data_IF_586330599681
#
_entry.id   IF_586330599681
#
_cell.length_a   1.000
_cell.length_b   1.000
_cell.length_c   1.000
_cell.angle_alpha   90.00
_cell.angle_beta   90.00
_cell.angle_gamma   90.00
#
_symmetry.space_group_name_H-M   'P 1'
#
loop_
_entity.id
_entity.type
_entity.pdbx_description
1 polymer ?
#
# COMPACT_ATOMS: atom_id res chain seq x y z
N UNK A 1 47.78 5.25 -14.46
CA UNK A 1 46.53 5.44 -14.89
C UNK A 1 46.50 6.39 -13.49
N UNK A 2 46.03 7.74 -13.99
CA UNK A 2 46.04 8.76 -12.71
C UNK A 2 44.97 8.85 -11.84
N UNK A 3 44.98 8.75 -10.43
CA UNK A 3 43.87 9.02 -9.57
C UNK A 3 42.97 9.93 -9.73
N UNK A 4 42.96 10.82 -10.75
CA UNK A 4 41.68 11.69 -11.27
C UNK A 4 41.23 11.38 -12.42
N UNK A 5 41.51 10.40 -12.75
CA UNK A 5 40.72 10.08 -14.18
C UNK A 5 39.56 8.68 -13.52
N UNK A 6 40.19 7.74 -12.42
CA UNK A 6 39.66 7.01 -11.62
C UNK A 6 38.85 7.67 -11.08
N UNK A 7 38.66 9.33 -9.74
CA UNK A 7 37.62 9.72 -9.31
C UNK A 7 36.59 10.32 -10.60
N UNK A 8 36.93 10.52 -11.67
CA UNK A 8 36.02 11.15 -12.81
C UNK A 8 35.77 10.11 -13.02
N UNK A 9 35.67 8.90 -13.49
CA UNK A 9 35.24 7.49 -13.97
C UNK A 9 33.73 7.09 -12.60
N UNK A 10 34.11 7.36 -11.48
CA UNK A 10 33.25 7.01 -10.11
C UNK A 10 32.09 7.98 -10.18
N UNK A 11 32.27 9.33 -10.37
CA UNK A 11 31.50 10.34 -10.45
C UNK A 11 30.69 10.25 -11.36
N UNK A 12 31.13 9.65 -12.65
CA UNK A 12 30.50 10.08 -13.81
C UNK A 12 29.43 8.39 -13.75
N UNK A 13 29.80 7.41 -13.09
CA UNK A 13 28.94 6.40 -12.67
C UNK A 13 27.81 6.62 -11.78
N UNK A 14 28.47 7.60 -10.72
CA UNK A 14 27.13 7.99 -9.27
C UNK A 14 25.89 8.84 -9.96
N UNK A 15 26.67 9.53 -10.94
CA UNK A 15 25.60 11.01 -11.47
C UNK A 15 24.67 9.88 -12.43
N UNK A 16 25.05 8.97 -13.36
CA UNK A 16 24.35 7.69 -13.69
C UNK A 16 23.45 7.14 -13.44
N UNK A 17 23.34 6.41 -12.02
CA UNK A 17 23.09 6.19 -10.95
C UNK A 17 22.16 6.54 -9.77
N UNK A 18 21.83 7.63 -9.86
CA UNK A 18 21.23 8.63 -9.43
C UNK A 18 19.77 9.47 -9.92
N UNK A 19 19.30 8.92 -11.37
CA UNK A 19 18.38 9.19 -11.38
C UNK A 19 16.78 8.24 -11.08
N UNK A 20 16.89 8.53 -9.62
CA UNK A 20 16.04 9.06 -8.78
C UNK A 20 14.49 9.04 -9.80
N UNK A 21 13.54 8.18 -9.93
CA UNK A 21 12.09 8.65 -10.44
C UNK A 21 12.04 10.03 -10.07
N UNK A 22 12.04 10.63 -11.83
CA UNK A 22 11.27 12.10 -11.38
C UNK A 22 10.52 12.03 -10.93
N UNK A 23 10.25 13.59 -9.39
CA UNK A 23 9.92 14.12 -8.91
C UNK A 23 8.32 13.34 -8.14
N UNK A 24 8.42 12.83 -7.59
CA UNK A 24 6.83 12.63 -6.48
C UNK A 24 6.27 13.89 -7.08
N UNK A 25 4.85 13.52 -6.97
CA UNK A 25 3.50 14.57 -7.59
C UNK A 25 4.05 15.93 -7.59
N UNK A 26 3.89 16.68 -8.40
CA UNK A 26 4.21 17.98 -8.26
C UNK A 26 2.74 18.80 -7.79
N UNK A 27 2.85 19.52 -6.23
CA UNK A 27 2.06 20.06 -5.79
C UNK A 27 1.71 21.62 -6.76
N UNK A 28 0.87 21.57 -7.24
CA UNK A 28 -0.15 22.85 -7.95
C UNK A 28 0.30 23.84 -7.44
N UNK A 29 1.03 24.49 -7.99
CA UNK A 29 1.89 26.11 -8.10
C UNK A 29 2.80 26.89 -9.04
N UNK A 30 1.46 27.31 -9.64
CA UNK A 30 1.52 28.31 -10.75
C UNK A 30 2.80 27.92 -11.53
N UNK A 31 2.44 28.18 -13.24
CA UNK A 31 3.10 28.65 -14.06
C UNK A 31 3.73 27.76 -15.77
N UNK A 32 3.22 26.52 -15.51
CA UNK A 32 3.96 25.63 -16.61
C UNK A 32 2.84 24.33 -16.83
N UNK A 33 1.74 24.67 -18.02
CA UNK A 33 1.29 23.39 -18.18
C UNK A 33 2.40 22.35 -18.65
N UNK A 34 2.62 21.54 -17.92
CA UNK A 34 3.39 20.25 -18.47
C UNK A 34 1.61 19.35 -18.01
N UNK A 35 1.23 18.61 -18.96
CA UNK A 35 0.64 17.53 -18.92
C UNK A 35 1.18 16.19 -17.88
N UNK A 36 0.63 16.59 -16.49
CA UNK A 36 0.79 15.15 -15.79
C UNK A 36 0.56 13.96 -16.61
N UNK A 37 1.61 12.52 -16.35
CA UNK A 37 0.77 11.66 -17.10
C UNK A 37 -0.67 11.73 -16.41
N UNK A 38 -1.54 11.72 -17.98
CA UNK A 38 -2.95 11.08 -18.61
C UNK A 38 -3.48 10.86 -16.97
N UNK A 39 -4.72 11.01 -16.14
CA UNK A 39 -5.66 11.06 -16.13
C UNK A 39 -6.61 10.06 -16.94
N UNK A 40 -5.73 9.16 -17.69
CA UNK A 40 -6.83 8.72 -18.88
C UNK A 40 -6.74 7.00 -18.89
N UNK A 41 -6.30 6.35 -17.46
CA UNK A 41 -6.83 5.56 -17.68
C UNK A 41 -7.40 4.58 -16.19
N UNK A 42 -7.56 6.06 -15.48
CA UNK A 42 -8.37 5.99 -13.99
C UNK A 42 -9.58 5.93 -13.97
N UNK A 43 -10.41 5.16 -13.75
CA UNK A 43 -11.72 5.78 -13.14
C UNK A 43 -12.23 5.57 -12.23
N UNK A 44 -12.03 6.55 -11.32
CA UNK A 44 -12.84 6.63 -9.76
C UNK A 44 -14.30 5.56 -9.87
N UNK A 45 -14.55 5.04 -8.81
CA UNK A 45 -16.06 4.62 -8.66
C UNK A 45 -16.89 5.08 -8.23
N UNK A 46 -18.38 6.06 -8.90
CA UNK A 46 -19.04 6.60 -9.21
C UNK A 46 -19.68 6.43 -7.52
N UNK A 47 -19.57 7.44 -6.92
CA UNK A 47 -20.12 7.43 -5.19
C UNK A 47 -21.47 7.53 -5.52
N UNK A 48 -22.66 7.29 -5.34
CA UNK A 48 -24.25 7.27 -5.54
C UNK A 48 -24.21 8.88 -5.02
N UNK A 49 -25.58 9.39 -6.02
CA UNK A 49 -26.30 10.52 -5.48
C UNK A 49 -26.30 10.91 -4.18
N UNK A 50 -27.05 9.87 -2.97
CA UNK A 50 -27.63 9.53 -2.27
C UNK A 50 -26.14 9.34 -0.81
N UNK A 51 -25.11 8.60 -1.33
CA UNK A 51 -23.87 8.80 -0.70
C UNK A 51 -23.23 10.14 -0.57
N UNK A 52 -23.18 11.19 -1.63
CA UNK A 52 -22.89 12.25 -2.13
C UNK A 52 -23.66 13.58 -1.42
N UNK A 53 -24.57 12.87 -1.03
CA UNK A 53 -25.67 14.00 0.05
C UNK A 53 -25.51 14.05 1.34
N UNK A 54 -25.34 12.64 1.84
CA UNK A 54 -25.14 11.91 3.26
C UNK A 54 -23.41 12.82 3.38
N UNK A 55 -22.21 11.94 2.62
CA UNK A 55 -20.96 13.19 2.57
C UNK A 55 -20.76 14.45 2.96
N UNK A 56 -21.95 15.04 2.20
CA UNK A 56 -21.92 16.56 1.97
C UNK A 56 -22.40 17.32 3.03
N UNK A 57 -23.57 16.69 3.78
CA UNK A 57 -24.11 16.83 5.35
C UNK A 57 -23.68 16.80 6.05
N UNK A 58 -22.52 15.44 6.29
CA UNK A 58 -21.08 15.65 7.28
C UNK A 58 -20.22 16.34 7.14
N UNK A 59 -19.72 17.08 6.10
CA UNK A 59 -19.07 18.00 5.36
C UNK A 59 -19.73 19.34 6.09
N UNK A 60 -20.38 19.44 5.55
CA UNK A 60 -21.51 20.58 5.94
C UNK A 60 -21.33 21.25 7.63
N UNK A 61 -21.69 19.88 8.39
CA UNK A 61 -21.46 20.08 9.77
C UNK A 61 -20.12 20.37 10.68
N UNK A 62 -19.22 19.86 9.63
CA UNK A 62 -18.08 19.99 10.25
C UNK A 62 -17.31 21.26 9.82
N UNK A 63 -17.88 22.03 8.37
CA UNK A 63 -17.20 23.57 8.20
C UNK A 63 -18.36 24.22 8.81
N UNK A 64 -19.48 23.80 9.58
CA UNK A 64 -19.83 24.92 10.63
C UNK A 64 -19.21 25.26 11.91
N UNK A 65 -18.92 23.84 12.15
CA UNK A 65 -18.13 23.88 13.78
C UNK A 65 -16.65 23.56 13.47
N UNK A 66 -16.01 24.47 13.16
CA UNK A 66 -14.71 23.84 13.04
C UNK A 66 -13.79 23.36 14.44
N UNK A 67 -14.09 23.96 15.51
CA UNK A 67 -13.32 23.45 16.85
C UNK A 67 -14.51 22.06 17.34
N UNK A 68 -15.20 21.52 16.75
CA UNK A 68 -15.71 20.00 17.01
C UNK A 68 -15.62 18.92 16.57
N UNK A 69 -14.58 18.37 17.31
CA UNK A 69 -13.87 16.84 17.11
C UNK A 69 -15.21 16.02 16.56
N UNK A 70 -15.79 15.84 17.09
CA UNK A 70 -17.10 15.11 16.39
C UNK A 70 -17.45 15.14 15.14
N UNK A 71 -17.76 16.27 14.85
CA UNK A 71 -18.45 16.63 13.89
C UNK A 71 -17.05 16.67 12.94
N UNK A 72 -15.76 16.78 12.78
CA UNK A 72 -14.64 16.63 12.05
C UNK A 72 -14.36 15.31 11.87
N UNK A 73 -14.41 14.56 12.77
CA UNK A 73 -13.84 12.66 13.24
C UNK A 73 -15.34 12.25 12.41
N UNK A 74 -16.30 12.54 12.14
CA UNK A 74 -17.39 11.97 11.55
C UNK A 74 -17.22 12.07 9.79
N UNK A 75 -17.14 13.43 9.85
CA UNK A 75 -16.87 13.77 8.36
C UNK A 75 -15.88 13.20 7.75
N UNK A 76 -14.16 13.16 8.28
CA UNK A 76 -13.35 12.67 7.94
C UNK A 76 -13.34 10.99 8.15
N UNK A 77 -13.86 10.42 8.77
CA UNK A 77 -14.13 8.64 8.64
C UNK A 77 -14.99 8.33 8.04
N UNK A 78 -16.24 9.10 7.14
CA UNK A 78 -16.80 8.70 6.21
C UNK A 78 -16.14 9.09 5.12
N UNK A 79 -15.75 9.97 4.89
CA UNK A 79 -14.76 10.06 3.81
C UNK A 79 -13.47 9.71 3.16
N UNK A 80 -12.82 9.45 4.50
CA UNK A 80 -11.87 7.96 4.50
C UNK A 80 -12.69 6.72 4.10
N UNK A 81 -13.70 6.31 4.24
CA UNK A 81 -14.51 5.16 4.22
C UNK A 81 -15.00 5.08 2.31
N UNK A 82 -15.36 6.11 1.99
CA UNK A 82 -15.57 5.84 1.01
C UNK A 82 -14.49 6.44 -0.25
N UNK A 83 -13.69 7.11 0.57
CA UNK A 83 -11.99 6.54 -0.67
C UNK A 83 -11.43 5.24 -0.87
N UNK A 84 -11.76 4.56 0.26
CA UNK A 84 -11.38 2.99 0.49
C UNK A 84 -12.19 2.25 -0.24
N UNK A 85 -13.91 2.74 -0.64
CA UNK A 85 -14.77 2.32 -1.73
C UNK A 85 -14.43 2.44 -2.94
N UNK A 86 -13.39 3.39 -2.99
CA UNK A 86 -13.14 3.88 -4.66
C UNK A 86 -13.09 4.99 -5.24
N UNK A 87 -13.48 5.72 -4.38
CA UNK A 87 -14.32 7.09 -4.32
C UNK A 87 -12.55 8.46 -4.25
N UNK A 88 -12.13 8.48 -4.46
CA UNK A 88 -10.54 8.61 -4.27
C UNK A 88 -10.49 10.22 -4.72
N UNK A 89 -11.10 10.87 -5.13
CA UNK A 89 -11.31 12.33 -5.01
C UNK A 89 -12.08 13.15 -4.00
N UNK A 90 -12.28 11.75 -2.75
CA UNK A 90 -12.88 12.27 -1.83
C UNK A 90 -11.79 12.26 -0.73
N UNK A 91 -10.72 11.95 -1.17
CA UNK A 91 -9.54 11.39 -0.12
C UNK A 91 -9.26 13.09 0.55
N UNK A 92 -8.56 13.75 -0.50
CA UNK A 92 -8.30 14.98 -0.18
C UNK A 92 -9.19 15.73 1.19
N UNK A 93 -10.58 15.78 1.09
CA UNK A 93 -11.48 15.96 2.07
C UNK A 93 -11.60 15.10 3.28
N UNK A 94 -11.09 13.79 2.95
CA UNK A 94 -11.22 13.30 4.62
C UNK A 94 -9.64 13.14 5.20
N UNK A 95 -8.25 13.62 4.28
CA UNK A 95 -7.59 14.02 5.02
C UNK A 95 -7.86 15.20 5.52
N UNK A 96 -8.38 15.97 5.10
CA UNK A 96 -8.30 17.76 6.38
C UNK A 96 -8.97 17.49 7.36
N UNK A 97 -10.21 16.70 7.12
CA UNK A 97 -11.12 16.81 8.10
C UNK A 97 -10.38 15.66 9.23
N UNK A 98 -9.84 14.78 8.96
CA UNK A 98 -9.03 13.90 9.98
C UNK A 98 -7.77 14.30 10.92
N UNK A 99 -7.55 15.12 9.54
CA UNK A 99 -6.22 15.83 10.19
C UNK A 99 -6.38 17.05 11.19
N UNK A 100 -7.71 18.09 11.05
CA UNK A 100 -8.64 18.72 11.85
C UNK A 100 -9.02 17.87 13.26
N UNK A 101 -9.42 17.02 13.21
CA UNK A 101 -9.76 16.09 14.32
C UNK A 101 -8.61 15.63 15.06
N UNK A 102 -7.83 15.39 14.05
CA UNK A 102 -6.24 15.33 15.20
C UNK A 102 -5.86 16.81 15.84
N UNK A 103 -6.01 17.38 15.05
CA UNK A 103 -5.07 18.81 15.77
C UNK A 103 -6.29 19.15 17.49
N UNK A 104 -7.84 18.63 17.52
CA UNK A 104 -8.25 18.90 18.47
C UNK A 104 -8.03 17.86 19.58
N UNK A 105 -8.14 16.46 19.56
CA UNK A 105 -7.60 15.49 20.35
C UNK A 105 -6.74 14.47 20.01
N UNK A 106 -4.80 14.77 19.78
CA UNK A 106 -4.68 14.01 19.66
C UNK A 106 -3.95 12.99 20.11
N UNK A 107 -4.43 12.58 21.60
CA UNK A 107 -4.64 11.47 22.73
C UNK A 107 -6.20 10.58 21.89
N UNK A 108 -7.06 11.24 21.06
CA UNK A 108 -8.13 9.68 20.96
C UNK A 108 -7.09 8.65 20.03
N UNK A 109 -7.47 7.47 20.44
CA UNK A 109 -6.65 5.99 20.13
C UNK A 109 -6.77 5.95 18.35
N UNK A 110 -8.06 5.86 18.47
CA UNK A 110 -9.14 5.12 17.44
C UNK A 110 -8.88 5.86 16.35
N UNK A 111 -9.13 7.68 16.26
CA UNK A 111 -8.26 8.60 15.38
C UNK A 111 -6.88 8.29 14.78
N UNK A 112 -5.86 8.46 15.80
CA UNK A 112 -4.88 8.49 15.20
C UNK A 112 -4.40 6.65 14.76
N UNK A 113 -4.73 5.45 14.79
CA UNK A 113 -5.30 4.66 14.41
C UNK A 113 -5.53 4.98 13.24
N UNK A 114 -6.81 5.08 12.80
CA UNK A 114 -7.26 4.73 11.42
C UNK A 114 -6.93 6.14 10.30
N UNK A 115 -6.04 7.36 10.81
CA UNK A 115 -5.66 8.57 10.22
C UNK A 115 -4.24 7.78 9.97
N UNK A 116 -3.37 7.23 10.64
CA UNK A 116 -2.33 6.58 10.65
C UNK A 116 -2.30 5.45 9.28
N UNK A 117 -3.52 4.66 9.94
CA UNK A 117 -3.38 3.82 8.52
C UNK A 117 -3.80 4.38 7.55
N UNK A 118 -4.72 5.07 7.17
CA UNK A 118 -5.16 5.74 5.77
C UNK A 118 -3.76 6.45 5.09
N UNK A 119 -3.04 6.99 5.96
CA UNK A 119 -1.38 7.16 5.22
C UNK A 119 -0.64 6.27 4.63
N UNK A 120 -0.60 4.99 5.45
CA UNK A 120 -0.38 3.45 4.64
C UNK A 120 -1.30 3.72 3.64
N UNK A 121 -2.40 3.32 3.19
CA UNK A 121 -3.41 3.22 2.26
C UNK A 121 -2.99 4.34 1.27
N UNK A 122 -2.81 5.12 1.37
CA UNK A 122 -2.10 6.66 0.35
C UNK A 122 -1.04 6.16 -0.61
N UNK A 123 -0.18 5.79 0.36
CA UNK A 123 1.17 5.89 0.24
C UNK A 123 2.01 6.94 -0.08
N UNK A 124 1.86 8.12 0.46
CA UNK A 124 2.60 9.35 1.32
C UNK A 124 4.04 9.85 0.72
N UNK A 125 4.56 8.52 -0.45
CA UNK A 125 5.49 8.82 -1.28
C UNK A 125 5.76 10.05 -1.72
N UNK A 126 6.71 11.18 -1.70
CA UNK A 126 6.67 12.54 -2.64
C UNK A 126 5.70 13.38 -2.26
N UNK A 127 4.68 13.32 -1.21
CA UNK A 127 3.92 14.36 -0.36
C UNK A 127 4.87 14.37 1.18
N UNK A 128 5.93 14.90 1.25
CA UNK A 128 6.37 15.45 2.39
C UNK A 128 5.74 15.82 3.24
N UNK A 129 4.92 16.57 3.58
CA UNK A 129 3.80 16.92 4.53
C UNK A 129 3.30 15.47 5.09
N UNK A 130 2.59 14.85 4.44
CA UNK A 130 2.17 13.69 4.76
C UNK A 130 3.02 12.59 5.46
N UNK A 131 3.87 12.74 5.27
CA UNK A 131 5.05 11.72 5.39
C UNK A 131 5.29 12.27 7.09
N UNK A 132 5.22 13.51 6.67
CA UNK A 132 5.71 14.13 8.31
C UNK A 132 4.25 14.01 9.37
N UNK A 133 3.43 13.93 8.66
CA UNK A 133 2.05 13.44 9.35
C UNK A 133 2.00 12.45 9.65
N UNK A 134 2.47 11.45 9.43
CA UNK A 134 2.37 9.96 9.41
C UNK A 134 3.28 10.08 10.52
N UNK A 135 4.47 10.62 10.87
CA UNK A 135 4.69 10.42 11.74
C UNK A 135 4.23 10.57 13.36
N UNK A 136 3.94 11.92 13.28
CA UNK A 136 3.17 12.31 14.19
C UNK A 136 2.16 11.91 14.37
N UNK A 137 1.11 11.34 13.93
CA UNK A 137 -0.07 10.26 14.25
C UNK A 137 0.23 9.15 14.85
N UNK A 138 1.27 8.73 14.47
CA UNK A 138 1.81 7.26 14.84
C UNK A 138 2.70 7.43 16.09
N UNK A 139 3.25 8.80 16.10
CA UNK A 139 3.93 8.98 17.29
C UNK A 139 2.86 8.88 18.68
N UNK A 140 1.92 9.35 18.60
CA UNK A 140 0.27 10.09 19.63
C UNK A 140 -0.15 8.80 19.64
N UNK A 141 -0.30 8.04 18.33
CA UNK A 141 -0.87 6.37 18.58
C UNK A 141 -0.06 5.39 19.35
N UNK A 142 1.16 5.61 19.52
CA UNK A 142 2.15 4.73 20.26
C UNK A 142 2.41 4.79 21.82
N UNK A 143 1.91 6.53 22.11
CA UNK A 143 1.73 7.01 23.12
C UNK A 143 2.80 6.70 24.02
N UNK A 144 2.84 6.59 25.20
CA UNK A 144 4.29 6.52 26.19
C UNK A 144 5.04 5.19 25.97
N UNK A 145 5.13 4.55 24.42
CA UNK A 145 6.27 3.96 23.94
C UNK A 145 6.98 4.80 23.25
N UNK A 146 6.93 6.14 23.04
CA UNK A 146 7.04 6.95 22.19
C UNK A 146 7.72 8.09 23.32
N UNK A 147 9.01 7.83 23.28
CA UNK A 147 9.92 9.23 23.87
C UNK A 147 10.03 10.22 22.80
N UNK A 148 9.09 11.68 23.63
CA UNK A 148 9.28 12.82 22.15
C UNK A 148 10.54 13.59 22.41
N UNK A 149 11.15 13.39 23.58
CA UNK A 149 12.44 14.19 24.11
C UNK A 149 14.06 13.49 22.59
N UNK A 150 14.08 11.92 22.98
CA UNK A 150 14.88 11.50 22.12
C UNK A 150 14.48 10.77 20.68
N UNK A 151 13.31 11.18 20.70
CA UNK A 151 12.42 10.17 19.12
C UNK A 151 12.58 8.96 19.52
N UNK A 152 12.95 8.28 20.06
CA UNK A 152 13.09 6.72 20.37
C UNK A 152 11.38 5.75 20.99
N UNK A 153 11.87 4.86 20.87
CA UNK A 153 10.95 3.74 21.36
C UNK A 153 11.66 2.47 21.09
N UNK A 154 10.70 1.95 22.49
CA UNK A 154 11.73 0.65 23.44
C UNK A 154 10.98 -0.26 22.90
N UNK A 155 11.50 -0.86 21.66
CA UNK A 155 10.81 -1.75 20.56
C UNK A 155 10.90 -3.23 21.16
N UNK A 156 11.59 -3.51 22.24
CA UNK A 156 11.78 -4.78 22.75
C UNK A 156 10.35 -5.12 24.05
N UNK A 157 9.88 -3.90 24.45
CA UNK A 157 8.88 -3.81 25.35
C UNK A 157 7.88 -3.96 24.93
N UNK A 158 7.53 -3.36 23.15
CA UNK A 158 6.16 -3.64 22.51
C UNK A 158 5.42 -5.00 22.35
N UNK A 159 4.27 -5.00 22.99
CA UNK A 159 3.42 -5.77 22.12
C UNK A 159 2.94 -5.93 20.86
N UNK A 160 2.24 -7.02 20.35
CA UNK A 160 2.76 -6.88 18.54
C UNK A 160 1.56 -5.84 17.90
N UNK A 161 0.62 -5.64 18.59
CA UNK A 161 -0.40 -4.30 18.16
C UNK A 161 0.27 -3.29 17.76
N UNK A 162 1.14 -2.71 19.26
CA UNK A 162 1.98 -1.62 19.15
C UNK A 162 3.18 -1.82 18.60
N UNK A 163 3.72 -2.98 18.36
CA UNK A 163 4.91 -3.16 17.12
C UNK A 163 4.60 -2.86 15.50
N UNK A 164 3.53 -3.32 15.34
CA UNK A 164 3.07 -3.09 14.42
C UNK A 164 2.76 -1.84 13.83
N UNK A 165 2.26 -1.01 14.84
CA UNK A 165 2.02 0.48 14.58
C UNK A 165 3.54 1.22 14.77
N UNK A 166 4.67 0.79 15.79
CA UNK A 166 6.18 0.98 15.13
C UNK A 166 6.56 0.87 13.86
N UNK A 167 6.35 -0.37 13.08
CA UNK A 167 6.54 -0.61 12.22
C UNK A 167 6.10 0.63 10.61
N UNK A 168 5.46 1.11 10.99
CA UNK A 168 4.20 2.59 10.35
C UNK A 168 5.08 3.62 10.51
N UNK A 169 5.23 3.72 11.68
CA UNK A 169 6.14 4.85 12.37
C UNK A 169 7.63 5.02 11.90
N UNK A 170 8.02 3.96 11.33
CA UNK A 170 9.35 3.87 11.04
C UNK A 170 9.54 3.93 9.31
N UNK A 171 8.75 3.72 8.61
CA UNK A 171 7.97 3.41 7.46
C UNK A 171 8.06 5.09 6.91
N UNK A 172 6.93 5.85 7.77
CA UNK A 172 6.91 7.60 8.08
C UNK A 172 8.31 8.42 8.11
N UNK A 173 9.05 7.93 8.86
CA UNK A 173 10.59 8.46 9.00
C UNK A 173 11.41 8.22 8.04
N UNK A 174 11.26 6.82 7.21
CA UNK A 174 11.72 6.66 6.31
C UNK A 174 11.51 7.31 5.00
N UNK A 175 10.49 7.56 4.65
CA UNK A 175 10.01 8.21 3.22
C UNK A 175 9.99 9.75 4.29
N UNK A 176 10.11 10.70 5.19
CA UNK A 176 10.34 11.55 5.34
C UNK A 176 11.92 11.92 5.23
N UNK A 177 12.93 11.29 5.92
CA UNK A 177 14.19 11.23 5.32
C UNK A 177 14.54 11.12 4.10
N UNK A 178 13.85 10.53 3.20
CA UNK A 178 14.18 10.02 1.76
C UNK A 178 13.53 11.44 1.18
N UNK A 179 12.37 12.22 1.29
CA UNK A 179 11.84 13.37 0.92
C UNK A 179 12.47 14.45 1.09
N UNK A 180 13.23 14.24 2.27
CA UNK A 180 14.48 15.55 2.99
C UNK A 180 15.51 15.54 1.98
N UNK A 181 16.28 14.85 1.22
CA UNK A 181 16.94 14.13 0.53
C UNK A 181 18.01 13.53 1.37
N UNK A 182 17.74 12.84 2.89
CA UNK A 182 18.51 11.93 3.69
C UNK A 182 18.94 10.84 2.74
N UNK A 183 19.07 10.21 2.24
CA UNK A 183 18.97 8.99 1.65
C UNK A 183 19.65 7.88 2.21
N UNK A 184 20.81 8.49 3.04
CA UNK A 184 21.71 7.32 3.83
C UNK A 184 21.18 7.64 5.19
N UNK A 185 20.37 8.49 5.41
CA UNK A 185 19.64 8.03 6.91
C UNK A 185 18.35 7.14 6.79
N UNK A 186 18.01 7.39 5.95
CA UNK A 186 16.30 6.69 5.16
C UNK A 186 16.87 5.41 5.12
N UNK A 187 18.38 5.01 4.60
CA UNK A 187 18.44 3.75 4.31
C UNK A 187 19.23 2.58 5.51
N UNK A 188 19.51 3.45 6.40
CA UNK A 188 20.15 2.84 7.70
C UNK A 188 18.57 2.58 8.49
N UNK A 189 17.66 3.18 8.59
CA UNK A 189 16.53 3.15 9.08
C UNK A 189 16.04 1.80 8.53
N UNK A 190 15.89 1.68 7.06
CA UNK A 190 15.41 0.80 6.67
C UNK A 190 16.11 -0.50 6.91
N UNK A 191 17.11 -0.31 7.06
CA UNK A 191 18.49 -2.20 7.64
C UNK A 191 17.65 -2.15 9.12
N UNK A 192 17.71 -1.31 10.39
CA UNK A 192 16.88 -1.23 11.16
C UNK A 192 15.42 -1.99 11.32
N UNK A 193 15.02 -1.38 10.55
CA UNK A 193 13.49 -1.80 10.56
C UNK A 193 13.01 -3.00 9.97
N UNK A 194 13.68 -3.47 8.33
CA UNK A 194 13.95 -4.95 8.24
C UNK A 194 14.72 -6.21 9.51
N UNK A 195 15.81 -5.75 9.99
CA UNK A 195 15.93 -6.45 11.46
C UNK A 195 15.16 -6.41 12.51
N UNK A 196 14.40 -5.63 12.56
CA UNK A 196 13.61 -5.37 13.73
C UNK A 196 12.27 -6.43 13.60
N UNK A 197 11.95 -6.41 12.16
CA UNK A 197 10.91 -7.34 11.88
C UNK A 197 11.17 -8.98 11.74
N UNK A 198 11.95 -9.16 11.35
CA UNK A 198 13.23 -10.20 11.07
C UNK A 198 12.86 -10.50 12.35
N UNK A 199 13.63 -10.30 13.43
CA UNK A 199 13.84 -10.97 14.80
C UNK A 199 12.57 -11.35 15.63
N UNK A 200 11.76 -10.31 15.38
CA UNK A 200 9.95 -10.08 15.76
C UNK A 200 9.49 -11.05 15.59
N UNK A 201 9.52 -11.70 13.85
CA UNK A 201 8.83 -12.80 13.25
C UNK A 201 9.36 -14.09 13.50
N UNK A 202 10.88 -14.19 14.12
CA UNK A 202 11.68 -15.28 14.54
C UNK A 202 11.23 -15.91 16.01
N UNK A 203 10.61 -14.46 16.89
CA UNK A 203 10.77 -14.67 17.61
C UNK A 203 9.31 -15.38 18.40
N UNK A 204 7.95 -14.79 17.74
CA UNK A 204 7.03 -15.07 17.46
C UNK A 204 6.50 -16.25 16.09
N UNK A 205 6.97 -17.24 15.85
CA UNK A 205 7.20 -17.89 14.76
C UNK A 205 5.38 -18.36 14.51
N UNK A 206 5.07 -19.03 15.22
CA UNK A 206 3.34 -18.92 15.16
C UNK A 206 2.67 -17.33 15.16
N UNK A 207 2.43 -16.36 14.76
CA UNK A 207 2.29 -15.29 14.67
C UNK A 207 2.00 -15.19 12.96
N UNK A 208 1.21 -15.36 12.05
CA UNK A 208 1.04 -15.79 10.47
C UNK A 208 0.89 -14.50 10.14
N UNK A 209 0.24 -13.58 11.01
CA UNK A 209 -0.29 -12.12 10.54
C UNK A 209 0.96 -10.91 10.71
N UNK A 210 2.21 -11.13 11.85
CA UNK A 210 3.46 -10.76 11.73
C UNK A 210 4.28 -11.14 10.66
N UNK A 211 4.73 -12.22 10.35
CA UNK A 211 4.76 -12.47 9.23
C UNK A 211 4.66 -12.34 7.77
N UNK A 212 3.12 -12.13 7.88
CA UNK A 212 2.34 -11.08 6.77
C UNK A 212 3.39 -9.93 6.61
N UNK A 213 3.32 -9.47 7.82
CA UNK A 213 3.87 -7.64 7.47
C UNK A 213 5.32 -7.72 7.29
N UNK A 214 6.05 -8.59 7.56
CA UNK A 214 7.64 -8.45 7.52
C UNK A 214 7.97 -8.16 5.92
N UNK A 215 7.22 -10.07 5.53
CA UNK A 215 6.78 -10.28 4.50
C UNK A 215 6.88 -9.04 3.16
N UNK A 216 5.39 -8.63 3.42
CA UNK A 216 5.11 -7.23 2.79
C UNK A 216 6.03 -5.81 2.95
N UNK A 217 6.92 -5.86 3.75
CA UNK A 217 8.12 -4.88 4.30
C UNK A 217 8.63 -4.93 3.32
N UNK A 218 9.36 -6.36 3.31
CA UNK A 218 10.59 -7.08 2.29
C UNK A 218 10.21 -6.83 1.10
N UNK A 219 9.04 -7.00 0.05
CA UNK A 219 8.73 -6.67 -0.55
C UNK A 219 8.40 -5.12 -1.25
N UNK A 220 7.88 -4.83 -0.50
CA UNK A 220 7.85 -3.15 -0.77
C UNK A 220 9.15 -2.51 -0.72
N UNK A 221 10.09 -2.81 -0.08
CA UNK A 221 11.43 -2.16 -0.16
C UNK A 221 11.82 -2.80 -1.51
N UNK A 222 11.97 -4.24 -2.07
CA UNK A 222 12.74 -4.63 -2.77
C UNK A 222 12.37 -3.87 -4.19
N UNK A 223 10.97 -3.71 -4.37
CA UNK A 223 10.68 -2.90 -5.42
C UNK A 223 11.07 -1.22 -5.03
N UNK A 224 11.04 -0.74 -4.46
CA UNK A 224 11.61 0.65 -3.81
C UNK A 224 13.33 0.77 -3.77
N UNK A 225 13.87 -0.15 -3.28
CA UNK A 225 15.56 0.11 -3.27
C UNK A 225 16.38 -0.89 -4.10
N UNK A 226 16.80 0.04 -5.19
CA UNK A 226 18.08 -0.98 -5.91
C UNK A 226 18.61 -2.17 -5.34
N UNK A 227 19.46 -1.87 -4.32
CA UNK A 227 20.36 -2.45 -3.68
C UNK A 227 19.05 -3.99 -2.90
N UNK A 228 19.96 -4.90 -2.96
CA UNK A 228 19.33 -5.96 -1.90
C UNK A 228 18.43 -6.92 -2.52
N UNK A 229 17.37 -6.57 -3.71
CA UNK A 229 16.16 -6.86 -4.09
C UNK A 229 15.94 -8.15 -3.94
N UNK A 230 17.01 -9.18 -4.73
CA UNK A 230 16.67 -10.56 -4.67
C UNK A 230 16.70 -10.68 -3.79
N UNK A 231 17.36 -10.49 -2.44
CA UNK A 231 17.51 -10.97 -1.04
C UNK A 231 16.10 -10.39 -0.32
N UNK A 232 15.86 -9.39 -0.61
CA UNK A 232 13.91 -9.11 -0.02
C UNK A 232 13.11 -9.62 -0.89
N UNK A 233 13.28 -9.99 -2.12
CA UNK A 233 12.23 -10.86 -2.35
C UNK A 233 12.36 -12.10 -2.13
N UNK A 234 13.56 -12.65 -1.51
CA UNK A 234 13.46 -14.35 -0.94
C UNK A 234 13.20 -14.41 0.46
N UNK A 235 13.14 -13.20 0.75
CA UNK A 235 12.09 -13.28 1.94
C UNK A 235 11.28 -12.84 2.49
N UNK A 236 10.50 -12.29 1.09
CA UNK A 236 9.51 -12.03 1.21
C UNK A 236 8.27 -13.70 1.10
N UNK A 237 9.43 -13.75 -0.03
CA UNK A 237 8.34 -15.02 -0.61
C UNK A 237 8.64 -16.48 0.63
N UNK A 238 9.28 -16.46 1.48
CA UNK A 238 9.45 -17.44 2.73
C UNK A 238 8.31 -16.51 3.56
N UNK A 239 8.09 -16.02 3.82
CA UNK A 239 6.76 -15.47 4.96
C UNK A 239 5.76 -15.55 4.06
N UNK A 240 5.60 -15.49 2.84
CA UNK A 240 4.16 -15.76 1.66
C UNK A 240 3.84 -17.00 2.08
N UNK A 241 5.13 -17.64 1.65
CA UNK A 241 4.59 -19.52 1.38
C UNK A 241 3.49 -19.91 3.13
N UNK A 242 4.41 -19.26 4.04
CA UNK A 242 3.93 -19.47 5.60
C UNK A 242 2.22 -19.38 5.61
N UNK A 243 2.13 -17.75 4.91
CA UNK A 243 0.60 -17.30 5.29
C UNK A 243 -0.24 -18.03 3.49
N UNK A 244 0.19 -18.73 2.71
CA UNK A 244 -0.71 -19.15 2.00
C UNK A 244 -1.00 -20.60 2.71
N UNK A 245 -0.23 -21.21 3.33
CA UNK A 245 0.07 -22.76 4.13
C UNK A 245 -1.11 -22.73 5.12
N UNK A 246 -1.08 -21.34 5.79
CA UNK A 246 -1.79 -21.18 7.35
C UNK A 246 -3.15 -20.27 7.09
N UNK A 247 -3.39 -19.63 5.56
CA UNK A 247 -4.17 -18.45 5.84
C UNK A 247 -5.47 -19.06 6.50
N UNK A 248 -5.48 -20.20 6.86
CA UNK A 248 -7.26 -20.72 7.65
C UNK A 248 -6.83 -20.29 9.28
N UNK A 249 -5.98 -19.87 9.72
CA UNK A 249 -5.67 -19.68 11.02
C UNK A 249 -5.66 -17.94 11.06
N UNK A 250 -5.33 -17.64 10.02
CA UNK A 250 -5.62 -16.01 10.36
C UNK A 250 -6.83 -15.22 11.15
N UNK A 251 -6.94 -13.98 11.81
CA UNK A 251 -7.44 -13.60 12.77
C UNK A 251 -8.95 -13.60 11.64
N UNK A 252 -10.28 -13.64 11.81
CA UNK A 252 -11.59 -13.32 11.61
C UNK A 252 -11.26 -11.79 10.70
N UNK A 253 -10.72 -10.95 11.66
CA UNK A 253 -10.18 -9.33 11.33
C UNK A 253 -9.36 -9.41 9.82
N UNK A 254 -8.38 -10.07 10.04
CA UNK A 254 -7.44 -9.98 8.90
C UNK A 254 -8.79 -10.81 7.15
N UNK A 255 -9.30 -12.07 7.81
CA UNK A 255 -10.34 -12.32 6.22
C UNK A 255 -11.09 -11.50 6.27
N UNK A 256 -11.69 -10.45 6.77
CA UNK A 256 -13.06 -9.70 6.83
C UNK A 256 -13.22 -9.41 5.51
N UNK A 257 -13.96 -9.89 4.67
CA UNK A 257 -14.31 -9.27 3.49
C UNK A 257 -14.74 -7.85 3.08
N UNK A 258 -15.59 -7.92 3.95
CA UNK A 258 -16.47 -6.54 3.98
C UNK A 258 -15.53 -5.58 3.92
N UNK A 259 -14.51 -5.66 4.54
CA UNK A 259 -13.65 -4.43 4.36
C UNK A 259 -12.16 -4.33 3.67
N UNK A 260 -11.89 -5.72 3.21
CA UNK A 260 -10.99 -6.26 2.93
C UNK A 260 -11.20 -7.15 1.58
N UNK A 261 -11.93 -6.92 0.80
CA UNK A 261 -11.95 -8.13 0.09
C UNK A 261 -11.12 -8.80 -1.03
N UNK A 262 -9.79 -8.27 -1.12
CA UNK A 262 -9.16 -8.77 -2.15
C UNK A 262 -7.49 -9.11 -1.04
N UNK A 263 -7.68 -8.96 -0.22
CA UNK A 263 -6.31 -9.34 0.45
C UNK A 263 -5.73 -10.58 0.30
N UNK A 264 -6.60 -12.03 -0.03
CA UNK A 264 -5.87 -12.61 -0.33
C UNK A 264 -5.47 -12.64 -1.81
N UNK A 265 -6.15 -12.14 -2.53
CA UNK A 265 -5.81 -12.58 -4.24
C UNK A 265 -4.51 -11.51 -4.83
N UNK A 266 -4.29 -10.28 -3.71
CA UNK A 266 -3.03 -9.32 -3.51
C UNK A 266 -1.60 -9.81 -3.04
N UNK A 267 -1.92 -10.56 -1.83
CA UNK A 267 -1.04 -11.65 -1.61
C UNK A 267 -0.24 -12.65 -2.26
N UNK A 268 -0.93 -13.62 -2.76
CA UNK A 268 -0.97 -14.44 -3.87
C UNK A 268 -0.45 -13.93 -4.93
N UNK A 269 -0.65 -12.88 -5.42
CA UNK A 269 -1.03 -12.32 -7.01
C UNK A 269 1.20 -11.70 -6.52
N UNK A 270 1.65 -11.01 -5.25
CA UNK A 270 2.86 -10.66 -4.71
C UNK A 270 3.71 -12.06 -4.49
N UNK A 271 3.24 -13.27 -4.05
CA UNK A 271 3.83 -14.58 -4.05
C UNK A 271 4.13 -14.68 -5.37
N UNK A 272 3.16 -15.44 -6.12
CA UNK A 272 3.52 -15.35 -7.48
C UNK A 272 4.31 -14.76 -8.64
N UNK A 273 4.65 -13.62 -8.43
CA UNK A 273 5.81 -12.44 -8.86
C UNK A 273 6.80 -12.93 -8.20
N UNK A 274 6.89 -12.81 -6.88
CA UNK A 274 8.12 -13.34 -6.12
C UNK A 274 8.79 -14.79 -6.88
N UNK A 275 7.98 -15.83 -6.91
CA UNK A 275 8.51 -16.84 -7.59
C UNK A 275 8.99 -16.63 -8.90
N UNK A 276 8.23 -15.90 -9.73
CA UNK A 276 8.86 -15.46 -11.21
C UNK A 276 10.12 -15.11 -11.41
N UNK A 277 10.29 -13.85 -10.72
CA UNK A 277 11.50 -13.25 -10.71
C UNK A 277 12.38 -14.26 -9.53
N UNK A 278 12.19 -14.97 -9.16
CA UNK A 278 13.58 -16.24 -8.31
C UNK A 278 13.52 -17.76 -8.90
N UNK A 279 12.96 -17.68 -10.67
CA UNK A 279 12.54 -18.23 -11.53
C UNK A 279 12.33 -19.77 -10.84
N UNK A 280 11.34 -19.76 -10.43
CA UNK A 280 10.36 -20.96 -9.36
C UNK A 280 8.96 -20.99 -10.43
N UNK A 281 9.35 -21.70 -11.54
CA UNK A 281 8.09 -21.17 -12.57
C UNK A 281 7.27 -21.97 -12.47
N UNK A 282 7.05 -23.43 -11.57
CA UNK A 282 6.45 -24.54 -11.44
C UNK A 282 4.93 -23.38 -10.40
N UNK A 283 5.63 -22.80 -8.86
CA UNK A 283 4.68 -22.39 -8.39
C UNK A 283 4.00 -21.14 -8.57
N UNK A 284 4.89 -20.33 -9.86
CA UNK A 284 4.30 -18.99 -9.65
C UNK A 284 3.24 -19.39 -10.47
N UNK A 285 3.35 -20.27 -11.96
CA UNK A 285 2.26 -20.74 -12.52
C UNK A 285 1.23 -21.15 -12.09
N UNK A 286 1.25 -22.25 -10.76
CA UNK A 286 0.07 -22.84 -9.82
C UNK A 286 -0.39 -21.86 -9.21
N UNK A 287 -0.20 -20.62 -8.98
CA UNK A 287 -0.77 -19.74 -8.42
C UNK A 287 -1.33 -18.81 -9.21
N UNK A 288 -0.74 -18.02 -10.51
CA UNK A 288 -1.73 -17.44 -11.80
C UNK A 288 -2.26 -18.46 -12.10
N UNK A 289 -2.86 -19.73 -12.04
CA UNK A 289 -3.65 -20.69 -12.48
C UNK A 289 -4.70 -20.08 -11.85
N UNK A 290 -4.25 -20.36 -10.54
CA UNK A 290 -5.72 -20.45 -9.22
C UNK A 290 -6.25 -18.71 -9.21
N UNK A 291 -5.53 -17.60 -9.21
CA UNK A 291 -5.92 -16.54 -9.56
C UNK A 291 -6.66 -15.56 -11.27
N UNK A 292 -6.10 -16.63 -12.02
CA UNK A 292 -7.56 -16.08 -12.93
C UNK A 292 -8.43 -16.78 -13.37
N UNK A 293 -8.92 -18.15 -12.48
CA UNK A 293 -9.91 -18.73 -12.13
C UNK A 293 -11.22 -17.28 -11.13
N UNK A 294 -11.72 -17.00 -11.68
CA UNK A 294 -11.95 -15.80 -11.08
C UNK A 294 -13.87 -16.59 -10.56
N UNK A 295 -14.46 -17.16 -11.20
CA UNK A 295 -15.68 -17.46 -11.39
C UNK A 295 -15.96 -18.75 -10.10
N UNK A 296 -14.46 -19.45 -10.18
CA UNK A 296 -14.72 -20.68 -9.56
C UNK A 296 -15.16 -20.79 -7.96
N UNK A 297 -15.71 -21.27 -7.09
CA UNK A 297 -15.50 -21.42 -5.43
C UNK A 297 -13.94 -21.47 -5.29
N UNK A 298 -13.68 -21.18 -4.82
CA UNK A 298 -11.93 -21.57 -4.61
C UNK A 298 -12.23 -22.77 -3.27
N UNK A 299 -11.32 -23.72 -3.55
CA UNK A 299 -11.16 -24.58 -2.53
C UNK A 299 -10.76 -23.85 -0.42
N UNK A 300 -10.41 -22.56 -0.56
CA UNK A 300 -10.10 -21.67 0.31
C UNK A 300 -11.46 -21.27 0.76
N UNK A 301 -12.62 -21.71 1.17
CA UNK A 301 -13.31 -21.71 2.06
C UNK A 301 -14.20 -20.19 1.54
N UNK A 302 -15.28 -20.05 1.03
CA UNK A 302 -16.57 -19.46 0.52
C UNK A 302 -16.89 -18.55 -0.23
N UNK A 303 -17.52 -17.89 -0.46
CA UNK A 303 -17.82 -17.23 -2.01
C UNK A 303 -16.81 -15.66 -1.61
N UNK A 304 -16.16 -15.65 -2.64
CA UNK A 304 -15.29 -14.35 -2.88
C UNK A 304 -16.12 -13.37 -3.07
N UNK A 305 -16.32 -12.52 -3.68
CA UNK A 305 -17.06 -11.27 -3.57
C UNK A 305 -16.22 -10.84 -4.95
N UNK A 306 -16.69 -10.39 -5.87
CA UNK A 306 -16.64 -10.36 -7.41
C UNK A 306 -16.20 -8.75 -7.03
N UNK A 307 -14.92 -8.43 -7.40
CA UNK A 307 -14.17 -6.93 -6.97
C UNK A 307 -13.41 -6.79 -8.36
N UNK A 308 -13.35 -5.44 -8.56
CA UNK A 308 -12.76 -4.55 -9.54
C UNK A 308 -11.38 -5.15 -9.53
N UNK A 309 -10.71 -5.15 -8.32
CA UNK A 309 -9.08 -5.37 -8.70
C UNK A 309 -8.96 -6.90 -8.53
N UNK A 310 -9.97 -7.94 -8.51
CA UNK A 310 -9.81 -8.95 -8.53
C UNK A 310 -10.23 -9.15 -9.68
N UNK A 311 -10.83 -8.98 -10.81
CA UNK A 311 -10.92 -8.61 -12.34
C UNK A 311 -9.60 -8.46 -12.80
N UNK A 312 -8.82 -7.53 -12.31
CA UNK A 312 -7.33 -6.84 -12.58
C UNK A 312 -6.52 -7.71 -12.82
N UNK A 313 -6.54 -8.10 -11.13
CA UNK A 313 -5.47 -9.17 -10.72
C UNK A 313 -5.79 -10.66 -11.81
N UNK A 314 -6.67 -11.47 -12.34
CA UNK A 314 -7.27 -12.59 -12.92
C UNK A 314 -6.68 -12.29 -14.33
N UNK A 315 -6.90 -11.22 -14.77
CA UNK A 315 -6.21 -10.46 -16.05
C UNK A 315 -5.25 -10.80 -16.62
N UNK A 316 -4.11 -9.95 -15.69
CA UNK A 316 -2.99 -9.81 -15.78
C UNK A 316 -2.29 -11.49 -15.25
N UNK A 317 -3.09 -12.05 -13.94
CA UNK A 317 -2.78 -13.40 -13.98
C UNK A 317 -2.70 -14.13 -15.09
N UNK A 318 -3.85 -13.89 -16.57
CA UNK A 318 -3.93 -14.81 -17.84
C UNK A 318 -2.94 -14.21 -18.41
N UNK A 319 -2.56 -13.22 -18.44
CA UNK A 319 -1.08 -12.77 -19.14
C UNK A 319 0.31 -13.24 -18.76
N UNK A 320 0.44 -13.11 -17.70
CA UNK A 320 1.48 -13.83 -16.85
C UNK A 320 1.99 -15.67 -17.29
N UNK A 321 0.32 -16.02 -17.24
CA UNK A 321 0.38 -17.32 -17.85
C UNK A 321 0.95 -17.63 -19.16
N UNK A 322 0.09 -16.93 -19.90
CA UNK A 322 0.77 -17.53 -21.22
C UNK A 322 2.00 -16.97 -22.02
N UNK A 323 2.68 -16.19 -21.22
CA UNK A 323 3.69 -15.43 -21.54
C UNK A 323 5.09 -15.83 -20.20
N UNK A 324 4.56 -16.37 -19.30
CA UNK A 324 5.78 -17.35 -18.12
C UNK A 324 6.98 -16.85 -17.88
N UNK A 325 7.53 -17.99 -19.58
CA UNK A 325 8.89 -18.44 -19.47
C UNK A 325 9.50 -17.35 -19.78
N UNK A 326 8.73 -15.95 -20.48
CA UNK A 326 9.70 -14.82 -20.81
C UNK A 326 9.53 -13.78 -19.24
N UNK A 327 8.93 -14.59 -18.64
CA UNK A 327 9.07 -13.43 -17.02
C UNK A 327 9.99 -14.06 -16.18
N UNK A 328 10.33 -14.80 -16.13
CA UNK A 328 10.98 -15.98 -15.11
C UNK A 328 12.34 -15.50 -15.25
N UNK A 329 12.98 -15.01 -13.65
CA UNK A 329 14.36 -13.97 -13.49
C UNK A 329 13.94 -12.83 -13.72
N UNK A 330 12.89 -11.70 -14.42
CA UNK A 330 13.30 -10.62 -14.77
C UNK A 330 12.41 -9.62 -13.86
N UNK A 331 13.58 -9.04 -13.14
CA UNK A 331 13.40 -8.27 -11.64
C UNK A 331 12.87 -7.21 -11.85
N UNK A 332 12.61 -6.48 -13.05
CA UNK A 332 11.12 -5.34 -13.52
C UNK A 332 10.21 -6.03 -13.32
N UNK A 333 9.67 -7.05 -12.88
CA UNK A 333 8.24 -7.46 -12.15
C UNK A 333 7.75 -6.82 -10.75
N UNK A 334 9.38 -6.12 -10.29
CA UNK A 334 9.61 -5.50 -8.73
C UNK A 334 9.49 -4.34 -8.81
N UNK A 335 8.43 -3.29 -8.02
CA UNK A 335 7.47 -4.01 -7.15
C UNK A 335 7.04 -4.68 -8.10
N UNK A 336 5.54 -5.66 -7.48
CA UNK A 336 4.80 -6.37 -8.31
C UNK A 336 3.50 -5.10 -8.32
N UNK A 337 3.05 -5.28 -9.69
CA UNK A 337 1.54 -4.26 -10.01
C UNK A 337 0.79 -5.38 -9.27
N UNK A 338 -0.05 -4.47 -8.45
CA UNK A 338 0.12 -2.84 -8.37
C UNK A 338 0.48 -2.67 -7.05
N UNK A 339 1.58 -1.36 -7.23
CA UNK A 339 2.41 -0.97 -6.31
C UNK A 339 2.18 0.87 -6.73
N UNK A 340 1.58 1.44 -7.94
CA UNK A 340 1.24 2.61 -7.91
C UNK A 340 -0.10 3.12 -6.80
N UNK A 341 -1.18 2.61 -7.04
CA UNK A 341 -2.15 2.87 -5.98
C UNK A 341 -2.26 2.39 -4.61
N UNK A 342 -1.30 1.97 -4.38
CA UNK A 342 -0.76 1.50 -2.95
C UNK A 342 -1.50 0.35 -2.25
N UNK A 343 -0.66 -1.02 -2.55
CA UNK A 343 -1.14 -2.45 -2.05
C UNK A 343 -2.27 -2.25 -1.43
N UNK A 344 -2.24 -1.41 0.25
CA UNK A 344 -3.16 -1.26 0.94
C UNK A 344 -4.78 -0.47 0.18
N UNK A 345 -4.77 0.37 -1.22
CA UNK A 345 -5.98 0.48 -2.00
C UNK A 345 -6.45 -0.86 -2.42
N UNK A 346 -5.83 -1.78 -2.78
CA UNK A 346 -5.71 -3.23 -3.98
C UNK A 346 -6.84 -4.21 -2.96
N UNK A 347 -6.17 -4.38 -1.87
CA UNK A 347 -6.86 -4.70 -0.61
C UNK A 347 -8.05 -4.43 -0.24
N UNK A 348 -8.37 -3.73 0.17
CA UNK A 348 -9.45 -3.02 0.95
C UNK A 348 -10.74 -2.33 -0.56
N UNK A 349 -10.42 -1.86 -1.58
CA UNK A 349 -11.03 -1.57 -2.56
C UNK A 349 -11.80 -2.83 -3.44
N UNK A 350 -13.55 -2.15 -3.30
CA UNK A 350 -14.49 -2.94 -3.72
C UNK A 350 -14.77 -2.56 -5.42
N UNK A 351 -14.24 -1.21 -5.84
CA UNK A 351 -14.43 -1.01 -7.46
C UNK A 351 -13.68 -0.10 -7.83
N UNK A 352 -12.50 0.45 -6.86
CA UNK A 352 -11.14 1.08 -7.25
C UNK A 352 -10.37 0.53 -8.89
N UNK A 353 -10.39 1.53 -9.38
CA UNK A 353 -9.16 1.19 -11.19
C UNK A 353 -7.68 1.55 -10.29
N UNK A 354 -7.17 -0.05 -10.03
CA UNK A 354 -5.54 0.08 -9.87
C UNK A 354 -4.60 0.77 -11.02
N UNK A 355 -3.89 1.85 -11.15
CA UNK A 355 -3.02 2.56 -11.89
C UNK A 355 -2.43 1.39 -12.95
N UNK A 356 -2.03 1.54 -13.54
CA UNK A 356 -1.25 0.76 -14.76
C UNK A 356 0.67 0.96 -14.45
N UNK A 357 0.88 2.15 -13.69
CA UNK A 357 2.30 2.73 -14.21
C UNK A 357 2.64 1.59 -13.51
N UNK A 358 2.84 1.35 -12.83
CA UNK A 358 3.58 0.11 -12.45
C UNK A 358 3.76 -1.43 -13.14
N UNK A 359 3.15 -1.56 -13.64
CA UNK A 359 2.47 -2.86 -14.82
C UNK A 359 3.59 -3.15 -15.79
N UNK A 360 4.57 -4.18 -15.17
CA UNK A 360 5.46 -4.31 -16.41
C UNK A 360 4.81 -5.73 -17.26
N UNK A 361 4.76 -5.43 -18.64
CA UNK A 361 4.05 -6.75 -19.64
C UNK A 361 4.63 -6.65 -20.91
N UNK A 362 4.29 -7.73 -20.92
CA UNK A 362 5.21 -7.86 -22.55
C UNK A 362 4.08 -7.30 -23.71
N UNK A 363 3.32 -7.87 -23.81
CA UNK A 363 2.24 -6.74 -24.18
C UNK A 363 1.36 -5.79 -23.69
N UNK A 364 2.19 -4.67 -23.81
CA UNK A 364 1.38 -4.24 -22.57
C UNK A 364 0.19 -3.65 -23.05
N UNK A 365 0.04 -2.91 -24.66
CA UNK A 365 -0.88 -2.39 -25.49
C UNK A 365 -2.20 -2.98 -25.35
N UNK A 366 -2.38 -4.69 -25.61
CA UNK A 366 -3.22 -5.94 -25.74
C UNK A 366 -3.65 -5.54 -24.14
N UNK A 367 -3.11 -5.63 -22.91
CA UNK A 367 -3.27 -6.46 -21.51
C UNK A 367 -3.95 -4.81 -21.68
N UNK A 368 -3.11 -3.59 -21.56
CA UNK A 368 -4.30 -2.48 -21.32
C UNK A 368 -6.06 -2.44 -21.95
N UNK A 369 -5.66 -3.01 -23.23
CA UNK A 369 -7.05 -3.19 -24.05
C UNK A 369 -8.24 -4.04 -23.45
N UNK A 370 -7.45 -5.11 -22.63
CA UNK A 370 -8.37 -6.19 -21.84
C UNK A 370 -8.96 -5.80 -20.87
N UNK A 371 -8.15 -4.61 -20.10
CA UNK A 371 -8.43 -4.48 -18.78
C UNK A 371 -9.46 -3.20 -19.14
N UNK A 372 -9.72 -2.26 -20.25
CA UNK A 372 -10.02 -1.32 -20.49
C UNK A 372 -12.00 -1.79 -20.50
N UNK A 373 -11.77 -2.99 -21.40
CA UNK A 373 -12.98 -3.86 -21.92
C UNK A 373 -13.86 -4.34 -20.80
N UNK A 374 -13.27 -4.58 -19.53
CA UNK A 374 -13.27 -5.28 -18.37
C UNK A 374 -14.62 -4.34 -17.69
N UNK A 375 -16.15 -5.24 -17.07
CA UNK A 375 -17.05 -4.33 -16.89
C UNK A 375 -16.66 -3.35 -15.50
N UNK A 376 -17.28 -2.15 -15.98
CA UNK A 376 -17.24 -1.39 -15.11
C UNK A 376 -18.26 -0.96 -14.03
N UNK A 377 -18.98 -2.22 -13.81
CA UNK A 377 -19.87 -2.67 -13.10
C UNK A 377 -20.22 -2.04 -11.49
N UNK A 378 -21.80 -1.30 -11.49
CA UNK A 378 -22.22 -0.47 -10.63
C UNK A 378 -23.20 -1.23 -9.28
N UNK A 379 -22.70 -2.60 -9.81
CA UNK A 379 -23.69 -3.62 -8.98
C UNK A 379 -23.04 -4.48 -7.83
N UNK A 380 -22.03 -4.40 -7.67
CA UNK A 380 -21.22 -4.72 -6.43
C UNK A 380 -20.61 -4.03 -4.82
N UNK A 381 -21.62 -3.49 -4.35
CA UNK A 381 -21.83 -3.51 -2.63
C UNK A 381 -23.36 -3.33 -2.07
N UNK A 382 -23.12 -4.70 -1.19
CA UNK A 382 -23.94 -4.24 -0.38
C UNK A 382 -24.22 -2.67 0.48
N UNK A 383 -25.64 -2.16 0.43
CA UNK A 383 -25.47 -0.78 0.77
C UNK A 383 -24.83 -0.60 2.44
N UNK A 384 -24.25 0.12 2.68
CA UNK A 384 -23.46 0.33 3.90
C UNK A 384 -24.69 0.21 5.36
N UNK A 385 -24.69 -0.46 5.80
CA UNK A 385 -24.89 -0.39 7.23
C UNK A 385 -24.04 0.58 8.06
N UNK A 386 -24.81 1.49 8.82
CA UNK A 386 -24.30 2.32 9.60
C UNK A 386 -22.88 2.23 10.54
N UNK A 387 -21.77 2.98 10.42
CA UNK A 387 -20.84 3.52 10.75
C UNK A 387 -20.57 1.70 11.92
N UNK A 388 -19.56 1.21 12.66
CA UNK A 388 -19.38 0.43 13.56
C UNK A 388 -18.81 1.36 14.46
N UNK A 389 -19.12 1.59 15.99
CA UNK A 389 -18.82 2.61 17.17
C UNK A 389 -17.42 2.15 17.31
#
# INVERSE_FOLDING_TARGET
MSLRRAALAVAALLALGCQSKPAGHPQRGAGAQVASPAAHTRQDAPVSAEQLEVLGALAAAADANPDDFAARKASGMAHMWATLGGGLDLRDRAEADLEAAFALDPSHRGLSRALGRFYNLRAVAGDSSKADMQVTVYAAHLGEAYDPETGEVDVDALDTSTFVAYSFFELGRILAAKNAGKLLDALRRVKALERALAERAAAHPDDVELRALAGNFSFFFAGNIPMDRERRVADAVASFEVLRARWGELTPRAKERKHCPNTYENFMFELAEGYAVLERGDEARAIYAELAAIDEPSSIAGERPRTRPRELIATVSRERLDNLDAYLGDMRLMPPWPSDAGNCVVCHAWQAEVGLGSLHAIDRDALVRDLLELPTQTELAPVFGTAPE
#
